data_IF_031302587067
#
_entry.id   IF_031302587067
#
_cell.length_a   1.000
_cell.length_b   1.000
_cell.length_c   1.000
_cell.angle_alpha   90.00
_cell.angle_beta   90.00
_cell.angle_gamma   90.00
#
_symmetry.space_group_name_H-M   'P 1'
#
loop_
_entity.id
_entity.type
_entity.pdbx_description
1 polymer ?
#
# COMPACT_ATOMS: atom_id res chain seq x y z
N UNK A 1 -62.95 21.81 -10.55
CA UNK A 1 -62.21 21.64 -11.25
C UNK A 1 -61.26 22.38 -10.84
N UNK A 2 -60.92 23.29 -10.35
CA UNK A 2 -59.35 23.99 -10.04
C UNK A 2 -58.45 23.38 -8.96
N UNK A 3 -58.90 22.64 -7.86
CA UNK A 3 -58.62 21.85 -7.28
C UNK A 3 -57.46 20.65 -7.58
N UNK A 4 -58.29 19.97 -8.67
CA UNK A 4 -57.77 18.77 -9.06
C UNK A 4 -56.53 19.12 -10.20
N UNK A 5 -56.86 19.93 -10.80
CA UNK A 5 -56.10 20.45 -11.70
C UNK A 5 -54.49 20.93 -10.59
N UNK A 6 -54.34 21.83 -9.57
CA UNK A 6 -53.02 22.08 -8.44
C UNK A 6 -52.54 20.98 -8.30
N UNK A 7 -53.42 19.91 -7.59
CA UNK A 7 -52.93 18.40 -7.91
C UNK A 7 -52.43 17.88 -8.92
N UNK A 8 -52.18 17.69 -9.72
CA UNK A 8 -51.85 17.44 -11.06
C UNK A 8 -50.39 18.22 -11.53
N UNK A 9 -50.51 19.25 -11.17
CA UNK A 9 -49.42 19.79 -11.28
C UNK A 9 -48.30 20.33 -10.28
N UNK A 10 -48.45 19.86 -9.56
CA UNK A 10 -47.69 19.23 -8.29
C UNK A 10 -47.14 18.19 -8.21
N UNK A 11 -47.77 17.34 -8.34
CA UNK A 11 -47.51 15.73 -8.89
C UNK A 11 -47.05 15.64 -9.77
N UNK A 12 -46.74 15.86 -10.91
CA UNK A 12 -46.15 16.88 -12.19
C UNK A 12 -44.19 17.16 -12.30
N UNK A 13 -44.51 18.25 -11.09
CA UNK A 13 -43.22 19.12 -10.54
C UNK A 13 -42.22 18.46 -9.17
N UNK A 14 -43.66 17.41 -8.75
CA UNK A 14 -42.53 16.29 -7.99
C UNK A 14 -41.97 15.36 -8.45
N UNK A 15 -42.90 14.73 -9.52
CA UNK A 15 -42.08 13.99 -10.30
C UNK A 15 -40.68 13.99 -11.45
N UNK A 16 -40.86 15.57 -12.29
CA UNK A 16 -39.82 15.97 -12.95
C UNK A 16 -38.87 16.47 -11.57
N UNK A 17 -38.68 16.90 -10.55
CA UNK A 17 -38.02 16.67 -8.95
C UNK A 17 -37.06 15.40 -8.94
N UNK A 18 -37.65 14.51 -8.66
CA UNK A 18 -37.53 13.29 -8.44
C UNK A 18 -36.80 12.62 -9.51
N UNK A 19 -36.78 12.86 -10.98
CA UNK A 19 -36.69 12.05 -12.03
C UNK A 19 -35.00 13.03 -12.00
N UNK A 20 -34.82 14.61 -12.18
CA UNK A 20 -33.78 15.35 -11.91
C UNK A 20 -32.75 14.80 -10.88
N UNK A 21 -33.15 14.18 -9.84
CA UNK A 21 -32.50 14.00 -8.42
C UNK A 21 -32.22 12.82 -9.02
N UNK A 22 -32.85 11.84 -9.53
CA UNK A 22 -31.97 10.68 -9.72
C UNK A 22 -30.79 10.49 -10.74
N UNK A 23 -31.38 11.35 -11.94
CA UNK A 23 -30.54 11.98 -12.98
C UNK A 23 -29.05 12.38 -12.38
N UNK A 24 -28.92 13.43 -11.55
CA UNK A 24 -27.87 13.83 -10.66
C UNK A 24 -27.35 12.70 -9.92
N UNK A 25 -27.82 12.19 -9.19
CA UNK A 25 -27.11 10.65 -8.23
C UNK A 25 -26.54 9.77 -9.33
N UNK A 26 -27.22 9.78 -10.62
CA UNK A 26 -26.56 8.60 -11.70
C UNK A 26 -25.02 9.62 -12.33
N UNK A 27 -25.03 10.47 -12.53
CA UNK A 27 -24.26 11.70 -12.78
C UNK A 27 -23.01 11.40 -12.04
N UNK A 28 -23.33 11.29 -10.40
CA UNK A 28 -22.35 11.69 -9.35
C UNK A 28 -21.77 10.31 -9.42
N UNK A 29 -22.35 8.94 -9.07
CA UNK A 29 -22.25 7.83 -9.21
C UNK A 29 -21.30 7.51 -10.59
N UNK A 30 -20.98 8.20 -11.72
CA UNK A 30 -19.99 8.21 -12.95
C UNK A 30 -19.03 8.88 -13.12
N UNK A 31 -19.29 10.21 -12.00
CA UNK A 31 -17.61 11.16 -12.06
C UNK A 31 -16.71 9.93 -10.84
N UNK A 32 -17.20 8.96 -9.88
CA UNK A 32 -15.68 8.25 -9.60
C UNK A 32 -15.71 6.50 -10.25
N UNK A 33 -15.64 6.21 -11.51
CA UNK A 33 -14.93 5.52 -12.01
C UNK A 33 -13.77 5.82 -12.55
N UNK A 34 -13.02 5.88 -11.32
CA UNK A 34 -11.23 5.46 -11.08
C UNK A 34 -11.46 4.51 -11.71
N UNK A 35 -10.64 3.65 -12.99
CA UNK A 35 -10.88 2.03 -13.56
C UNK A 35 -10.15 1.86 -12.32
N UNK A 36 -11.11 1.02 -11.09
CA UNK A 36 -11.21 -0.05 -10.27
C UNK A 36 -9.91 -1.12 -10.73
N UNK A 37 -8.51 -0.84 -10.13
CA UNK A 37 -7.59 -2.39 -10.53
C UNK A 37 -8.13 -3.17 -10.03
N UNK A 38 -8.07 -4.86 -10.60
CA UNK A 38 -8.11 -5.77 -9.88
C UNK A 38 -8.05 -6.24 -8.22
N UNK A 39 -8.72 -6.66 -7.46
CA UNK A 39 -8.31 -7.21 -6.26
C UNK A 39 -7.67 -8.43 -6.57
N UNK A 40 -6.12 -8.80 -5.72
CA UNK A 40 -5.24 -10.04 -6.05
C UNK A 40 -6.45 -10.65 -5.55
N UNK A 41 -5.73 -12.18 -6.57
CA UNK A 41 -6.88 -13.81 -6.60
C UNK A 41 -5.62 -14.52 -5.87
N UNK A 42 -5.88 -15.88 -5.32
CA UNK A 42 -5.26 -16.92 -4.84
C UNK A 42 -3.85 -17.26 -5.74
N UNK A 43 -3.52 -17.34 -5.20
CA UNK A 43 -1.77 -17.96 -6.54
C UNK A 43 -1.41 -17.15 -7.18
N UNK A 44 -1.82 -15.66 -6.85
CA UNK A 44 -1.37 -14.83 -7.89
C UNK A 44 0.46 -14.68 -7.73
N UNK A 45 1.16 -14.02 -8.51
CA UNK A 45 2.17 -14.20 -8.68
C UNK A 45 2.24 -12.36 -9.34
N UNK A 46 2.80 -11.38 -8.34
CA UNK A 46 2.44 -9.95 -8.33
C UNK A 46 3.94 -9.86 -8.33
N UNK A 47 4.04 -8.76 -9.47
CA UNK A 47 5.19 -8.14 -9.88
C UNK A 47 5.39 -6.45 -9.65
N UNK A 48 5.62 -5.95 -8.49
CA UNK A 48 5.86 -4.15 -8.73
C UNK A 48 7.08 -3.67 -9.16
N UNK A 49 6.98 -3.06 -10.15
CA UNK A 49 8.26 -2.86 -10.93
C UNK A 49 8.20 -0.92 -11.29
N UNK A 50 9.35 -0.45 -10.64
CA UNK A 50 9.85 0.78 -10.83
C UNK A 50 11.45 1.12 -10.44
N UNK A 51 11.60 2.40 -9.83
CA UNK A 51 12.88 2.82 -9.50
C UNK A 51 13.35 2.86 -8.09
N UNK A 52 14.13 3.40 -7.40
CA UNK A 52 14.39 3.65 -5.97
C UNK A 52 13.09 3.80 -5.18
N UNK A 53 12.15 4.41 -5.49
CA UNK A 53 10.65 4.65 -4.73
C UNK A 53 10.01 3.08 -4.33
N UNK A 54 10.02 2.46 -5.51
CA UNK A 54 10.24 1.18 -5.30
C UNK A 54 11.42 -0.13 -4.72
N UNK A 55 12.19 0.81 -5.47
CA UNK A 55 13.38 -0.74 -4.52
C UNK A 55 13.72 -0.68 -3.23
N UNK A 56 13.85 0.77 -2.62
CA UNK A 56 14.23 0.55 -1.28
C UNK A 56 12.49 1.21 -0.24
N UNK A 57 11.57 1.16 -0.82
CA UNK A 57 10.22 1.73 -0.49
C UNK A 57 9.36 0.46 0.14
N UNK A 58 8.47 0.40 0.89
CA UNK A 58 7.47 -0.97 1.39
C UNK A 58 6.30 -0.96 1.21
N UNK A 59 5.45 0.28 0.17
CA UNK A 59 4.31 0.36 0.07
C UNK A 59 3.95 -0.61 -0.71
N UNK A 60 4.64 -1.41 -1.11
CA UNK A 60 4.34 -2.83 -1.92
C UNK A 60 4.28 -4.41 -0.98
N UNK A 61 5.40 -4.21 -0.17
CA UNK A 61 5.08 -4.64 1.07
C UNK A 61 4.35 -4.84 2.22
N UNK A 62 3.70 -3.39 2.71
CA UNK A 62 2.34 -2.67 3.21
C UNK A 62 1.22 -3.81 2.75
N UNK A 63 1.43 -3.39 1.10
CA UNK A 63 -0.34 -4.26 0.82
C UNK A 63 0.16 -5.57 0.78
N UNK A 64 1.43 -6.21 0.77
CA UNK A 64 1.07 -7.94 0.91
C UNK A 64 0.51 -8.24 2.64
N UNK A 65 1.41 -7.34 3.62
CA UNK A 65 0.53 -7.23 5.26
C UNK A 65 -0.82 -7.50 4.83
N UNK A 66 -1.39 -6.32 4.52
CA UNK A 66 -2.94 -6.33 4.38
C UNK A 66 -3.48 -7.54 3.90
N UNK A 67 -3.21 -7.94 2.49
CA UNK A 67 -3.38 -9.36 1.87
C UNK A 67 -3.47 -10.57 3.22
N UNK A 68 -2.31 -10.57 3.78
CA UNK A 68 -1.69 -11.39 4.81
C UNK A 68 -2.95 -11.77 6.05
N UNK A 69 -2.93 -10.84 6.73
CA UNK A 69 -4.14 -10.47 7.49
C UNK A 69 -5.35 -10.15 7.28
N UNK A 70 -6.07 -9.95 5.82
CA UNK A 70 -7.20 -9.43 5.88
C UNK A 70 -7.81 -11.22 5.16
N UNK A 71 -7.26 -11.67 3.68
CA UNK A 71 -7.47 -13.04 3.30
C UNK A 71 -6.67 -14.11 3.45
N UNK A 72 -6.70 -14.37 5.13
CA UNK A 72 -6.05 -16.02 4.97
C UNK A 72 -6.01 -16.97 4.60
N UNK A 73 -6.87 -17.24 3.75
CA UNK A 73 -7.10 -18.40 2.72
C UNK A 73 -6.89 -17.80 1.11
N UNK A 74 -6.07 -16.74 0.82
CA UNK A 74 -5.69 -16.50 -0.88
C UNK A 74 -4.10 -16.30 -0.59
N UNK A 75 -3.38 -17.16 -0.54
CA UNK A 75 -2.02 -17.22 -0.29
C UNK A 75 -1.50 -16.22 -1.89
N UNK A 76 -0.70 -15.13 -1.78
CA UNK A 76 -0.51 -14.67 -3.13
C UNK A 76 1.02 -14.64 -2.70
N UNK A 77 2.08 -14.03 -3.89
CA UNK A 77 3.53 -13.80 -3.64
C UNK A 77 3.48 -11.81 -4.26
N UNK A 78 3.82 -11.69 -3.90
CA UNK A 78 4.25 -9.64 -4.00
C UNK A 78 5.74 -9.86 -4.09
N UNK A 79 6.85 -9.50 -5.12
CA UNK A 79 7.78 -9.51 -5.90
C UNK A 79 8.23 -8.01 -5.90
N UNK A 80 9.17 -7.70 -5.38
CA UNK A 80 9.99 -6.03 -5.48
C UNK A 80 11.31 -6.43 -7.16
N UNK A 81 10.44 -5.15 -7.61
CA UNK A 81 11.50 -5.54 -8.90
C UNK A 81 11.42 -3.90 -9.49
N UNK A 82 11.75 -3.43 -8.21
CA UNK A 82 12.56 -1.93 -8.17
C UNK A 82 14.18 -1.72 -8.93
N UNK A 83 14.18 -0.83 -9.02
CA UNK A 83 16.28 -0.59 -9.52
C UNK A 83 16.13 1.09 -9.08
N UNK A 84 17.22 1.24 -8.49
CA UNK A 84 17.74 3.03 -7.90
C UNK A 84 18.10 3.15 -9.36
N UNK A 85 17.25 4.71 -9.08
CA UNK A 85 18.31 5.16 -10.69
C UNK A 85 17.20 5.21 -11.89
N UNK A 86 16.83 3.86 -11.59
CA UNK A 86 16.25 3.55 -13.14
C UNK A 86 14.72 5.02 -13.87
N UNK A 87 14.95 5.12 -14.66
CA UNK A 87 13.80 5.34 -15.75
C UNK A 87 13.14 4.50 -17.02
N UNK A 88 12.22 4.65 -17.46
CA UNK A 88 11.70 3.84 -18.21
C UNK A 88 12.47 3.18 -19.37
N UNK A 89 13.49 3.67 -20.35
CA UNK A 89 14.93 3.20 -20.77
C UNK A 89 15.46 1.54 -20.26
N UNK A 90 16.01 2.11 -19.43
CA UNK A 90 16.22 1.06 -17.90
C UNK A 90 15.09 -0.16 -17.96
N UNK A 91 14.28 0.22 -17.42
CA UNK A 91 13.46 -0.83 -16.96
C UNK A 91 12.56 -1.69 -18.57
N UNK A 92 12.90 -0.16 -19.68
CA UNK A 92 12.53 -1.28 -21.13
C UNK A 92 13.49 -3.03 -21.60
N UNK A 93 15.18 -1.99 -21.06
CA UNK A 93 15.94 -3.17 -21.15
C UNK A 93 16.08 -4.26 -20.41
N UNK A 94 15.43 -4.60 -19.16
CA UNK A 94 15.49 -5.48 -18.08
C UNK A 94 14.12 -5.92 -17.95
N UNK A 95 13.25 -5.74 -19.01
CA UNK A 95 11.83 -6.19 -18.65
C UNK A 95 11.43 -7.74 -18.99
N UNK A 96 12.32 -7.85 -20.18
CA UNK A 96 11.96 -9.96 -20.28
C UNK A 96 12.77 -10.48 -19.07
N UNK A 97 13.94 -10.25 -18.80
CA UNK A 97 14.75 -10.91 -17.63
C UNK A 97 14.15 -10.96 -15.90
N UNK A 98 14.33 -9.22 -15.36
CA UNK A 98 13.72 -9.67 -14.10
C UNK A 98 12.44 -9.23 -13.89
N UNK A 99 11.58 -8.47 -15.04
CA UNK A 99 10.13 -8.59 -15.04
C UNK A 99 9.28 -10.20 -15.68
N UNK A 100 9.65 -10.26 -16.78
CA UNK A 100 8.36 -11.45 -16.99
C UNK A 100 9.39 -13.19 -16.48
N UNK A 101 10.91 -12.65 -16.53
CA UNK A 101 11.44 -13.91 -15.86
C UNK A 101 10.86 -14.46 -14.19
N UNK A 102 10.25 -13.43 -13.81
CA UNK A 102 9.74 -14.12 -12.31
C UNK A 102 8.19 -14.47 -12.84
N UNK A 103 7.99 -14.90 -13.96
CA UNK A 103 6.75 -15.30 -14.38
C UNK A 103 5.74 -14.31 -13.71
N UNK A 104 5.25 -13.16 -13.75
CA UNK A 104 3.96 -12.70 -12.78
C UNK A 104 2.76 -13.39 -13.63
N UNK A 105 1.62 -13.15 -12.64
CA UNK A 105 0.16 -13.32 -13.32
C UNK A 105 -0.17 -11.53 -13.05
N UNK A 106 0.52 -10.30 -12.60
CA UNK A 106 0.03 -9.29 -12.04
C UNK A 106 1.27 -8.47 -12.31
N UNK A 107 1.63 -7.75 -13.13
CA UNK A 107 2.53 -6.40 -13.15
C UNK A 107 1.71 -5.03 -13.07
N UNK A 108 2.82 -4.33 -12.33
CA UNK A 108 2.53 -2.74 -12.45
C UNK A 108 4.12 -2.51 -12.47
N UNK A 109 3.78 -1.08 -13.30
CA UNK A 109 5.10 -0.31 -13.15
C UNK A 109 4.47 0.74 -13.22
N UNK A 110 5.87 1.92 -12.66
CA UNK A 110 6.39 3.04 -12.38
C UNK A 110 7.38 3.45 -13.07
N UNK A 111 7.00 4.36 -13.68
CA UNK A 111 8.72 5.68 -13.41
C UNK A 111 7.99 7.01 -13.70
N UNK A 112 9.13 7.89 -14.34
CA UNK A 112 8.55 9.31 -14.17
C UNK A 112 9.98 9.92 -13.33
N UNK A 113 10.12 9.66 -12.24
CA UNK A 113 10.68 10.44 -11.22
C UNK A 113 12.10 10.88 -12.05
N UNK A 114 12.92 9.60 -12.24
CA UNK A 114 14.24 9.79 -12.85
C UNK A 114 14.23 10.03 -14.41
N UNK A 115 12.97 9.89 -15.15
CA UNK A 115 12.97 9.84 -16.45
C UNK A 115 13.34 11.70 -16.72
N UNK A 116 12.58 12.61 -16.05
CA UNK A 116 12.74 13.72 -16.35
C UNK A 116 13.70 14.34 -16.28
N UNK A 117 14.93 13.85 -15.10
CA UNK A 117 16.02 14.40 -14.57
C UNK A 117 16.31 15.15 -13.74
N UNK A 118 17.51 15.61 -13.21
CA UNK A 118 17.50 16.43 -12.30
C UNK A 118 18.22 17.99 -12.29
N UNK A 119 19.29 17.86 -12.89
CA UNK A 119 20.38 18.91 -12.98
C UNK A 119 19.83 19.81 -14.23
N UNK A 120 18.97 19.92 -15.20
CA UNK A 120 18.07 20.29 -15.82
C UNK A 120 17.24 21.26 -15.68
N UNK A 121 16.81 21.46 -14.28
CA UNK A 121 16.09 22.59 -14.13
C UNK A 121 16.60 23.96 -13.41
N UNK A 122 17.88 23.28 -13.28
CA UNK A 122 18.98 23.92 -13.03
C UNK A 122 19.45 25.53 -14.24
N UNK A 123 19.01 25.25 -15.43
CA UNK A 123 19.79 25.56 -16.74
C UNK A 123 18.60 26.25 -16.95
N UNK A 124 19.38 27.78 -17.97
CA UNK A 124 17.89 28.56 -18.49
C UNK A 124 17.67 27.87 -19.50
N UNK A 125 17.92 26.91 -20.36
CA UNK A 125 16.68 26.21 -21.02
C UNK A 125 16.38 24.67 -20.57
N UNK A 126 15.73 25.10 -19.39
CA UNK A 126 15.30 23.51 -18.62
C UNK A 126 13.69 23.16 -19.08
N UNK A 127 13.06 23.99 -19.96
CA UNK A 127 11.99 23.49 -20.25
C UNK A 127 12.29 22.61 -21.71
N UNK A 128 13.09 23.01 -22.48
CA UNK A 128 13.73 22.31 -23.66
C UNK A 128 14.45 21.19 -23.21
N UNK A 129 15.48 21.13 -22.43
CA UNK A 129 15.76 20.07 -21.96
C UNK A 129 14.99 18.87 -21.23
N UNK A 130 14.09 19.16 -20.42
CA UNK A 130 12.47 18.35 -19.82
C UNK A 130 11.88 18.39 -21.10
N UNK A 131 11.65 18.79 -22.05
CA UNK A 131 10.62 18.15 -22.92
C UNK A 131 11.67 16.93 -24.01
N UNK A 132 12.99 16.96 -23.98
CA UNK A 132 13.53 15.72 -24.90
C UNK A 132 13.82 14.85 -23.50
N UNK A 133 13.82 15.07 -22.88
CA UNK A 133 13.93 13.70 -21.32
C UNK A 133 12.49 13.01 -21.60
N UNK A 134 11.30 13.76 -21.80
CA UNK A 134 10.02 13.27 -21.74
C UNK A 134 9.92 12.77 -22.89
N UNK A 135 10.44 13.20 -24.05
CA UNK A 135 10.77 12.30 -25.58
C UNK A 135 11.05 11.21 -25.35
N UNK A 136 11.69 11.21 -24.72
CA UNK A 136 12.83 9.76 -24.61
C UNK A 136 12.33 8.71 -23.82
N UNK A 137 11.53 9.47 -22.89
CA UNK A 137 10.87 8.65 -21.67
C UNK A 137 9.35 7.76 -22.60
N UNK A 138 9.05 8.80 -23.10
CA UNK A 138 7.73 8.42 -23.94
C UNK A 138 8.11 7.59 -25.02
N UNK A 139 9.41 7.24 -25.77
CA UNK A 139 9.58 6.49 -26.76
C UNK A 139 9.93 5.12 -26.13
N UNK A 140 10.45 4.96 -25.33
CA UNK A 140 10.65 3.77 -24.39
C UNK A 140 9.65 2.94 -23.71
N UNK A 141 8.53 4.16 -23.05
CA UNK A 141 7.52 3.63 -22.81
C UNK A 141 6.57 2.77 -23.87
N UNK A 142 6.03 3.82 -25.20
CA UNK A 142 5.90 2.98 -26.75
C UNK A 142 6.47 1.47 -26.61
N UNK A 143 8.14 1.30 -26.32
CA UNK A 143 8.12 -0.73 -26.58
C UNK A 143 7.69 -1.26 -25.42
N UNK A 144 8.07 -0.34 -24.10
CA UNK A 144 7.46 -1.33 -22.94
C UNK A 144 5.78 -1.68 -22.91
N UNK A 145 5.42 -1.01 -23.62
CA UNK A 145 3.77 -1.17 -23.98
C UNK A 145 3.42 -2.18 -24.74
N UNK A 146 4.78 -2.13 -26.07
CA UNK A 146 4.11 -3.12 -27.02
C UNK A 146 4.50 -4.37 -26.63
N UNK A 147 5.66 -4.54 -25.43
CA UNK A 147 5.67 -5.75 -24.98
C UNK A 147 4.87 -6.31 -23.82
N UNK A 148 4.39 -5.45 -23.30
CA UNK A 148 2.82 -5.90 -22.36
C UNK A 148 1.87 -6.27 -22.88
N UNK A 149 1.32 -5.68 -24.15
CA UNK A 149 0.24 -6.30 -25.11
C UNK A 149 0.74 -7.70 -25.67
N UNK A 150 1.87 -7.71 -25.65
CA UNK A 150 2.15 -9.52 -26.21
C UNK A 150 1.87 -10.32 -24.90
N UNK A 151 1.79 -9.90 -23.78
CA UNK A 151 1.49 -11.10 -22.82
C UNK A 151 -0.30 -10.60 -21.98
N UNK A 152 -0.61 -11.04 -22.66
CA UNK A 152 -2.56 -11.31 -23.11
C UNK A 152 -2.85 -12.17 -21.25
N UNK A 153 -1.95 -12.51 -21.20
CA UNK A 153 -2.67 -13.66 -19.53
C UNK A 153 -2.26 -12.76 -18.37
N UNK A 154 -1.79 -11.47 -18.24
CA UNK A 154 -0.66 -10.83 -17.62
C UNK A 154 -1.83 -9.91 -17.05
N UNK A 155 -1.90 -9.55 -15.62
CA UNK A 155 -2.51 -8.09 -15.28
C UNK A 155 -1.86 -7.44 -15.36
N UNK A 156 -2.38 -6.03 -15.84
CA UNK A 156 -1.38 -5.12 -15.88
C UNK A 156 -2.15 -3.55 -15.24
N UNK A 157 -1.02 -3.17 -14.72
CA UNK A 157 -1.84 -1.57 -14.18
C UNK A 157 -0.14 -0.86 -13.94
N UNK A 158 -0.78 0.26 -14.57
CA UNK A 158 -0.11 1.52 -14.64
C UNK A 158 -0.19 2.17 -12.91
N UNK A 159 1.18 2.83 -11.96
CA UNK A 159 1.25 3.64 -11.10
C UNK A 159 1.73 4.92 -11.67
N UNK A 160 0.91 5.97 -11.83
CA UNK A 160 1.43 7.14 -11.21
C UNK A 160 2.54 7.60 -10.43
N UNK A 161 3.26 7.56 -10.57
CA UNK A 161 4.38 7.58 -9.50
C UNK A 161 4.09 9.13 -8.33
N UNK A 162 4.71 8.95 -7.21
CA UNK A 162 4.47 10.13 -5.99
C UNK A 162 5.41 11.26 -6.74
N UNK A 163 4.89 11.64 -6.00
CA UNK A 163 5.32 13.75 -6.66
C UNK A 163 7.03 13.75 -5.86
N UNK A 164 7.51 14.52 -6.79
CA UNK A 164 8.72 15.20 -6.31
C UNK A 164 8.19 16.50 -5.58
N UNK A 165 8.24 17.28 -4.86
CA UNK A 165 7.51 17.58 -3.67
C UNK A 165 8.43 19.87 -3.84
N UNK A 166 7.62 20.09 -4.78
CA UNK A 166 8.08 20.96 -4.88
C UNK A 166 7.87 22.55 -4.02
N UNK A 167 6.56 22.18 -2.67
CA UNK A 167 5.94 22.96 -1.98
C UNK A 167 6.17 23.29 -0.76
N UNK A 168 6.98 22.05 0.07
CA UNK A 168 7.54 21.90 1.31
C UNK A 168 8.75 23.59 1.34
N UNK A 169 8.42 24.03 2.56
CA UNK A 169 9.54 24.85 3.27
C UNK A 169 10.95 24.49 3.82
N UNK A 170 11.05 22.58 3.92
CA UNK A 170 12.05 22.49 4.66
C UNK A 170 13.44 22.60 4.18
N UNK A 171 13.90 23.05 3.31
CA UNK A 171 15.00 23.60 2.50
C UNK A 171 14.60 24.26 1.58
N UNK A 172 15.37 24.98 0.88
CA UNK A 172 15.83 26.00 0.09
C UNK A 172 16.24 25.55 -1.59
N UNK A 173 16.46 23.90 -1.93
CA UNK A 173 16.90 23.48 -2.85
C UNK A 173 15.50 22.84 -3.61
N UNK A 174 14.95 23.61 -4.38
CA UNK A 174 13.98 23.24 -5.09
C UNK A 174 14.26 22.96 -6.86
N UNK A 175 13.76 22.10 -7.21
CA UNK A 175 13.62 22.13 -8.91
C UNK A 175 12.47 21.86 -9.17
N UNK A 176 12.22 23.35 -9.57
CA UNK A 176 10.89 23.92 -10.36
C UNK A 176 10.58 23.64 -11.38
N UNK A 177 9.29 23.25 -11.50
CA UNK A 177 8.44 22.44 -12.80
C UNK A 177 8.83 20.64 -12.82
N UNK A 178 9.68 20.36 -12.11
CA UNK A 178 10.27 18.99 -12.42
C UNK A 178 8.64 18.20 -12.03
N UNK A 179 7.90 18.77 -11.06
CA UNK A 179 6.40 17.57 -10.95
C UNK A 179 5.55 17.92 -11.89
N UNK A 180 5.91 19.01 -12.79
CA UNK A 180 5.29 19.20 -13.76
C UNK A 180 5.52 18.17 -15.17
N UNK A 181 6.45 18.00 -15.33
CA UNK A 181 7.09 17.11 -16.07
C UNK A 181 6.94 15.65 -15.25
N UNK A 182 6.89 15.42 -14.29
CA UNK A 182 6.21 13.81 -14.11
C UNK A 182 4.57 13.68 -14.54
N UNK A 183 4.13 14.69 -14.27
CA UNK A 183 2.33 14.56 -14.45
C UNK A 183 2.48 14.36 -15.98
N UNK A 184 3.37 14.93 -17.26
CA UNK A 184 3.13 14.34 -18.67
C UNK A 184 3.39 12.97 -18.68
N UNK A 185 4.18 12.33 -18.13
CA UNK A 185 4.69 10.96 -18.29
C UNK A 185 3.35 10.50 -17.88
N UNK A 186 2.99 10.83 -16.40
CA UNK A 186 1.43 10.04 -15.72
C UNK A 186 0.43 9.95 -16.56
N UNK A 187 0.11 11.49 -17.20
CA UNK A 187 -0.74 11.38 -18.60
C UNK A 187 -0.63 10.29 -19.41
N UNK A 188 0.33 9.95 -19.84
CA UNK A 188 0.74 8.73 -20.98
C UNK A 188 0.43 7.74 -20.45
N UNK A 189 0.85 7.22 -19.17
CA UNK A 189 0.82 5.97 -18.55
C UNK A 189 -0.95 6.03 -18.45
N UNK A 190 -1.74 7.09 -18.01
CA UNK A 190 -3.22 7.16 -17.70
C UNK A 190 -4.04 6.73 -18.77
N UNK A 191 -3.71 7.49 -19.97
CA UNK A 191 -4.15 7.35 -21.26
C UNK A 191 -3.76 5.92 -22.15
N UNK A 192 -2.64 5.15 -21.96
CA UNK A 192 -2.49 3.98 -22.05
C UNK A 192 -3.12 2.54 -21.70
N UNK A 193 -3.16 3.17 -19.84
CA UNK A 193 -4.31 2.29 -19.76
C UNK A 193 -5.47 2.64 -19.79
N UNK A 194 -6.31 3.78 -20.32
CA UNK A 194 -7.44 3.82 -20.51
C UNK A 194 -7.75 3.14 -22.14
N UNK A 195 -6.79 3.32 -23.17
CA UNK A 195 -6.68 2.70 -24.31
C UNK A 195 -6.77 1.05 -24.34
N UNK A 196 -6.20 0.41 -23.50
CA UNK A 196 -5.52 -0.40 -23.57
C UNK A 196 -6.60 -1.85 -22.50
N UNK A 197 -7.44 -0.87 -21.68
CA UNK A 197 -7.98 -1.80 -20.69
C UNK A 197 -7.85 -2.44 -19.37
N UNK A 198 -6.58 -1.19 -19.18
CA UNK A 198 -6.00 -1.72 -18.40
C UNK A 198 -5.65 -1.05 -16.92
N UNK A 199 -5.10 -1.39 -15.89
CA UNK A 199 -5.71 -0.85 -14.41
C UNK A 199 -4.72 0.79 -14.55
N UNK A 200 -5.06 1.37 -13.38
CA UNK A 200 -4.20 2.85 -13.39
C UNK A 200 -4.71 3.02 -12.01
N UNK A 201 -3.33 3.18 -11.27
CA UNK A 201 -3.30 3.83 -10.03
C UNK A 201 -2.71 5.46 -9.92
N UNK A 202 -3.34 6.52 -9.10
CA UNK A 202 -2.37 7.56 -8.81
C UNK A 202 -2.09 7.77 -8.09
N UNK A 203 -0.92 7.74 -7.74
CA UNK A 203 -0.46 8.35 -6.42
C UNK A 203 0.34 10.01 -6.31
N UNK A 204 0.61 10.87 -7.41
CA UNK A 204 0.94 12.06 -7.56
C UNK A 204 -0.08 12.77 -6.58
N UNK A 205 -1.17 12.99 -7.77
CA UNK A 205 -2.22 14.30 -7.07
C UNK A 205 -2.94 13.97 -5.63
N UNK A 206 -2.94 12.62 -5.06
CA UNK A 206 -3.58 12.72 -3.97
C UNK A 206 -2.58 12.95 -3.11
N UNK A 207 -1.37 12.58 -3.38
CA UNK A 207 0.22 12.65 -2.03
C UNK A 207 0.37 14.27 -2.04
N UNK A 208 0.35 15.09 -3.22
CA UNK A 208 0.11 16.24 -3.47
C UNK A 208 -1.06 17.13 -2.56
N UNK A 209 -2.11 17.16 -2.83
CA UNK A 209 -3.19 17.45 -1.73
C UNK A 209 -3.33 16.89 -0.36
N UNK A 210 -2.27 16.19 0.18
CA UNK A 210 -2.51 15.34 1.33
C UNK A 210 -1.31 16.62 2.01
N UNK A 211 0.11 16.64 1.32
CA UNK A 211 1.09 17.52 1.66
C UNK A 211 0.73 18.86 1.43
N UNK A 212 -0.23 19.90 0.62
CA UNK A 212 -0.49 21.35 0.34
C UNK A 212 -1.67 21.37 1.81
N UNK A 213 -2.32 19.74 2.15
CA UNK A 213 -3.31 20.32 3.34
C UNK A 213 -2.38 20.53 4.64
N UNK A 214 -1.62 19.58 4.86
CA UNK A 214 -1.00 19.64 5.94
C UNK A 214 0.62 20.74 5.96
N UNK A 215 0.67 21.43 5.01
CA UNK A 215 1.85 22.33 4.60
C UNK A 215 0.83 24.13 5.16
N UNK A 216 -0.51 23.54 5.47
CA UNK A 216 -1.10 25.04 5.92
C UNK A 216 -1.30 24.83 7.47
N UNK A 217 -0.58 23.74 8.71
CA UNK A 217 -0.31 23.46 9.83
C UNK A 217 1.09 23.41 10.00
N UNK A 218 2.18 22.94 9.02
CA UNK A 218 3.36 22.80 9.19
C UNK A 218 4.12 23.41 7.43
N UNK A 219 4.26 24.36 7.01
CA UNK A 219 4.99 24.57 5.78
C UNK A 219 6.20 24.04 5.56
N UNK A 220 7.24 23.33 5.98
CA UNK A 220 7.57 22.40 6.26
C UNK A 220 7.32 20.68 6.44
N UNK A 221 5.75 20.64 5.80
CA UNK A 221 5.70 19.29 6.26
C UNK A 221 6.35 18.78 4.74
N UNK A 222 6.72 17.37 4.04
CA UNK A 222 7.10 16.60 3.27
C UNK A 222 6.91 15.09 3.20
N UNK A 223 6.47 14.56 2.29
CA UNK A 223 6.46 12.91 2.48
C UNK A 223 8.14 12.90 2.37
N UNK A 224 8.96 13.59 2.02
CA UNK A 224 10.39 12.86 1.56
C UNK A 224 11.26 14.01 2.15
N UNK A 225 11.47 13.51 2.89
CA UNK A 225 12.56 14.86 4.10
C UNK A 225 13.72 14.72 3.45
N UNK A 226 14.25 14.05 3.24
CA UNK A 226 15.97 14.13 2.60
C UNK A 226 16.10 15.04 1.49
N UNK A 227 15.41 14.49 0.60
CA UNK A 227 15.69 14.72 -0.82
C UNK A 227 14.51 15.10 -1.65
N UNK A 228 13.40 15.52 -1.03
CA UNK A 228 11.92 15.85 -1.85
C UNK A 228 11.31 14.63 -3.06
N UNK A 229 11.78 13.35 -3.17
CA UNK A 229 11.90 12.17 -3.90
C UNK A 229 11.16 11.41 -3.13
N UNK A 230 12.14 10.53 -2.33
CA UNK A 230 11.58 9.29 -1.33
C UNK A 230 10.64 9.29 -0.58
N UNK A 231 9.39 8.97 -0.20
CA UNK A 231 8.95 9.11 0.50
C UNK A 231 9.68 8.24 1.80
N UNK A 232 8.75 8.86 3.27
CA UNK A 232 9.36 8.20 4.66
C UNK A 232 8.22 6.60 4.75
N UNK A 233 8.17 6.28 5.35
CA UNK A 233 7.36 5.40 5.60
C UNK A 233 5.51 5.54 5.86
N UNK A 234 5.35 6.48 6.45
CA UNK A 234 3.97 7.77 6.39
C UNK A 234 3.69 7.57 4.42
N UNK A 235 4.47 8.03 4.22
CA UNK A 235 4.40 8.21 2.76
C UNK A 235 4.44 6.77 1.96
N UNK A 236 5.12 6.07 2.35
CA UNK A 236 4.55 4.90 1.18
C UNK A 236 4.00 4.29 2.31
N UNK A 237 3.04 4.34 3.18
CA UNK A 237 1.86 3.83 3.84
C UNK A 237 0.42 4.39 3.05
N UNK A 238 0.88 5.99 2.88
CA UNK A 238 -0.44 6.26 1.88
C UNK A 238 -0.20 5.46 0.35
N UNK A 239 0.65 5.74 0.11
CA UNK A 239 0.81 5.00 -1.41
C UNK A 239 0.23 3.32 -1.12
N UNK A 240 0.40 3.06 -0.55
CA UNK A 240 -0.41 1.38 -0.45
C UNK A 240 -1.77 1.64 0.28
N UNK A 241 -1.87 2.35 0.61
CA UNK A 241 -3.70 2.94 0.86
C UNK A 241 -4.13 3.25 -0.20
N UNK A 242 -3.59 4.14 -0.90
CA UNK A 242 -4.12 4.45 -2.46
C UNK A 242 -4.31 3.22 -3.38
N UNK A 243 -3.02 2.40 -3.28
CA UNK A 243 -3.12 1.29 -4.22
C UNK A 243 -4.46 -0.03 -3.60
N UNK A 244 -4.76 0.16 -2.65
CA UNK A 244 -5.50 -0.73 -1.83
C UNK A 244 -7.53 -0.41 -2.28
N UNK A 245 -7.28 1.39 -1.95
CA UNK A 245 -8.34 2.02 -2.15
C UNK A 245 -8.53 1.57 -3.59
N UNK A 246 -7.81 1.91 -4.48
CA UNK A 246 -8.14 1.72 -6.23
C UNK A 246 -8.55 0.22 -6.28
N UNK A 247 -8.06 -0.80 -5.52
CA UNK A 247 -8.63 -2.46 -5.44
C UNK A 247 -10.16 -2.34 -5.03
N UNK A 248 -10.99 -1.59 -4.75
CA UNK A 248 -12.20 -1.39 -4.30
C UNK A 248 -12.45 -1.86 -3.09
N UNK A 249 -10.95 -2.26 -1.98
CA UNK A 249 -11.48 -2.88 -0.54
C UNK A 249 -11.34 -2.14 0.14
N UNK A 250 -11.84 -0.64 0.58
CA UNK A 250 -12.12 0.07 1.87
C UNK A 250 -13.46 -0.48 1.95
N UNK A 251 -13.94 -0.55 3.27
CA UNK A 251 -15.63 -0.94 3.79
C UNK A 251 -14.80 -2.38 4.24
N UNK A 252 -14.05 -3.31 3.72
CA UNK A 252 -13.81 -4.43 3.98
C UNK A 252 -13.46 -4.89 5.77
N UNK A 253 -14.64 -4.94 6.33
CA UNK A 253 -14.58 -4.84 8.07
C UNK A 253 -13.53 -6.55 8.10
N UNK A 254 -12.92 -6.30 9.30
CA UNK A 254 -11.89 -7.33 10.32
C UNK A 254 -13.69 -8.13 10.52
N UNK A 255 -14.15 -7.56 11.22
CA UNK A 255 -15.23 -8.31 12.17
C UNK A 255 -16.46 -6.57 12.34
N UNK A 256 -17.99 -7.31 12.27
CA UNK A 256 -18.77 -6.07 13.15
C UNK A 256 -19.64 -7.00 13.40
N UNK A 257 -19.87 -6.87 14.80
CA UNK A 257 -20.83 -7.61 15.67
C UNK A 257 -21.22 -6.66 17.39
N UNK A 258 -22.60 -6.90 16.97
CA UNK A 258 -23.42 -6.25 18.17
C UNK A 258 -24.44 -7.51 19.32
N UNK A 259 -24.13 -7.24 20.76
CA UNK A 259 -25.11 -8.01 21.37
C UNK A 259 -25.78 -7.43 22.06
N UNK A 260 -26.95 -7.71 22.26
CA UNK A 260 -27.75 -7.52 23.59
C UNK A 260 -27.61 -8.01 24.63
N UNK A 261 -27.12 -7.50 25.99
CA UNK A 261 -27.06 -7.61 27.06
C UNK A 261 -27.91 -7.88 27.80
N UNK A 262 -29.47 -7.02 27.62
CA UNK A 262 -30.49 -7.48 28.74
C UNK A 262 -30.90 -8.81 28.17
N UNK A 263 -31.23 -9.16 26.46
CA UNK A 263 -31.67 -10.70 25.80
C UNK A 263 -30.82 -11.55 26.15
N UNK A 264 -29.57 -11.10 26.10
CA UNK A 264 -28.65 -12.74 25.69
C UNK A 264 -28.74 -13.36 24.44
N UNK A 265 -28.62 -12.06 23.97
CA UNK A 265 -28.58 -12.50 22.08
C UNK A 265 -27.81 -11.45 21.03
N UNK A 266 -27.43 -12.05 20.16
CA UNK A 266 -26.18 -11.45 18.98
C UNK A 266 -27.60 -10.77 18.36
N UNK A 267 -26.98 -9.68 18.09
CA UNK A 267 -27.72 -8.34 17.38
C UNK A 267 -27.65 -8.04 15.64
N UNK A 268 -26.22 -8.47 15.62
CA UNK A 268 -25.83 -8.09 14.47
C UNK A 268 -24.45 -9.00 13.80
N UNK A 269 -24.38 -9.65 12.85
CA UNK A 269 -22.63 -10.23 12.94
C UNK A 269 -21.82 -10.34 11.73
N UNK A 270 -21.09 -9.47 11.26
CA UNK A 270 -20.45 -9.68 9.87
C UNK A 270 -19.18 -9.82 9.90
N UNK A 271 -18.78 -11.12 9.52
CA UNK A 271 -17.46 -11.39 8.95
C UNK A 271 -16.67 -12.50 10.03
N UNK A 272 -17.49 -12.96 10.94
CA UNK A 272 -17.42 -13.44 12.28
C UNK A 272 -18.41 -14.54 12.75
N UNK A 273 -17.75 -15.04 13.70
CA UNK A 273 -19.04 -15.93 14.06
C UNK A 273 -18.86 -15.56 15.99
N UNK A 274 -19.89 -15.83 16.68
CA UNK A 274 -20.19 -15.39 18.04
C UNK A 274 -20.76 -16.91 18.46
N UNK A 275 -20.59 -17.09 19.42
CA UNK A 275 -21.06 -18.53 20.32
C UNK A 275 -20.57 -18.36 21.75
N UNK A 276 -21.24 -19.51 22.07
CA UNK A 276 -21.54 -19.84 23.96
C UNK A 276 -20.98 -18.60 24.80
N UNK A 277 -22.70 -17.64 24.48
CA UNK A 277 -23.15 -16.18 24.92
C UNK A 277 -23.65 -16.58 26.15
N UNK A 278 -23.02 -15.93 27.52
CA UNK A 278 -23.47 -16.60 28.34
C UNK A 278 -23.66 -14.94 29.68
N UNK A 279 -24.64 -14.51 30.10
CA UNK A 279 -24.85 -13.75 30.78
C UNK A 279 -24.84 -14.32 32.10
N UNK A 280 -24.16 -13.81 33.33
CA UNK A 280 -24.47 -13.90 34.70
C UNK A 280 -24.78 -12.47 35.82
N UNK A 281 -25.02 -12.29 36.78
CA UNK A 281 -24.85 -11.00 37.34
C UNK A 281 -23.16 -10.48 37.46
N UNK A 282 -23.01 -9.43 37.08
CA UNK A 282 -22.08 -8.27 36.60
C UNK A 282 -21.52 -9.39 35.43
N UNK A 283 -21.33 -9.36 34.84
CA UNK A 283 -20.94 -10.70 33.73
C UNK A 283 -21.15 -10.33 32.54
N UNK A 284 -20.92 -10.78 31.22
CA UNK A 284 -20.80 -11.06 29.75
C UNK A 284 -19.93 -11.85 29.11
N UNK A 285 -20.26 -12.63 28.77
CA UNK A 285 -18.65 -13.97 28.11
C UNK A 285 -19.09 -14.53 26.87
N UNK A 286 -18.69 -14.69 25.70
CA UNK A 286 -18.78 -15.25 24.51
C UNK A 286 -17.56 -15.62 23.99
N UNK A 287 -17.79 -16.53 23.10
CA UNK A 287 -16.59 -16.81 22.34
C UNK A 287 -16.56 -16.11 20.92
N UNK A 288 -15.52 -15.56 20.20
CA UNK A 288 -15.75 -14.75 19.39
C UNK A 288 -14.44 -15.30 18.45
N UNK A 289 -15.01 -15.52 17.07
CA UNK A 289 -14.09 -15.57 16.23
C UNK A 289 -14.50 -15.10 14.43
N UNK A 290 -13.62 -14.33 14.58
CA UNK A 290 -13.42 -13.56 13.13
C UNK A 290 -12.64 -13.97 11.73
N UNK A 291 -12.97 -13.73 10.76
CA UNK A 291 -12.48 -14.50 9.70
C UNK A 291 -11.48 -14.07 8.80
N UNK A 292 -10.61 -12.70 9.42
CA UNK A 292 -9.67 -12.18 9.32
C UNK A 292 -8.76 -11.72 10.78
N UNK A 293 -7.91 -10.94 10.34
CA UNK A 293 -6.86 -10.56 11.44
C UNK A 293 -6.62 -8.83 11.63
N UNK A 294 -7.00 -7.55 12.22
CA UNK A 294 -6.48 -6.27 12.54
C UNK A 294 -5.33 -5.88 11.75
N UNK A 295 -5.19 -5.03 10.88
CA UNK A 295 -3.78 -4.76 10.33
C UNK A 295 -2.97 -4.22 11.15
N UNK A 296 -1.94 -5.02 11.18
CA UNK A 296 -1.03 -4.11 12.12
C UNK A 296 -0.30 -2.90 12.10
N UNK A 297 0.23 -2.05 12.87
CA UNK A 297 0.65 -0.57 12.65
C UNK A 297 1.46 -0.67 13.12
N UNK A 298 3.11 -0.72 12.33
CA UNK A 298 4.06 -0.69 12.96
C UNK A 298 4.59 0.71 13.38
N UNK A 299 5.17 1.32 14.44
CA UNK A 299 5.58 2.10 14.90
C UNK A 299 6.93 2.61 15.16
N UNK A 300 8.13 1.52 14.86
CA UNK A 300 9.37 1.94 14.45
C UNK A 300 9.58 2.08 12.59
N UNK A 301 10.14 3.20 12.44
CA UNK A 301 10.74 3.50 11.07
C UNK A 301 11.24 2.54 11.05
N UNK A 302 11.17 1.90 9.49
CA UNK A 302 12.29 1.00 9.13
C UNK A 302 13.23 1.42 7.90
N UNK A 303 13.75 0.97 7.20
CA UNK A 303 14.90 1.05 6.28
C UNK A 303 13.93 2.01 5.06
N UNK A 304 14.71 2.72 4.84
CA UNK A 304 14.39 3.75 3.61
C UNK A 304 15.67 4.41 3.18
N UNK A 305 14.91 5.90 2.82
CA UNK A 305 16.19 7.21 2.31
C UNK A 305 16.51 8.16 3.82
N UNK A 306 16.92 7.77 4.74
CA UNK A 306 17.17 8.07 5.85
C UNK A 306 15.65 8.54 6.60
N UNK A 307 14.80 7.33 6.64
CA UNK A 307 13.44 8.00 7.30
C UNK A 307 13.57 7.70 8.91
N UNK A 308 12.71 8.89 8.87
CA UNK A 308 12.50 8.83 10.74
C UNK A 308 10.58 8.69 11.08
N UNK A 309 9.64 8.74 10.01
CA UNK A 309 8.53 8.21 10.38
C UNK A 309 8.02 7.29 10.12
N UNK A 310 7.51 6.54 10.73
CA UNK A 310 6.54 5.18 10.72
C UNK A 310 5.86 5.27 9.87
N UNK A 311 5.33 4.01 10.08
CA UNK A 311 4.19 3.26 9.25
C UNK A 311 2.79 4.05 9.74
N UNK A 312 2.64 3.68 10.99
CA UNK A 312 1.52 4.46 11.96
C UNK A 312 1.54 6.05 12.15
N UNK A 313 2.22 6.35 11.84
CA UNK A 313 2.41 8.29 11.42
C UNK A 313 1.55 8.70 10.63
N UNK A 314 1.47 7.37 8.94
CA UNK A 314 0.22 7.89 8.35
C UNK A 314 -1.16 8.34 8.93
N UNK A 315 -1.70 7.30 10.01
CA UNK A 315 -3.17 6.64 10.52
C UNK A 315 -3.59 8.93 10.78
N UNK A 316 -2.71 9.63 10.79
CA UNK A 316 -2.97 11.23 10.60
C UNK A 316 -3.05 11.99 9.42
N UNK A 317 -3.11 11.50 8.24
CA UNK A 317 -2.93 11.68 7.30
C UNK A 317 -3.91 11.17 6.35
N UNK A 318 -4.58 9.70 6.08
CA UNK A 318 -5.34 8.96 5.94
C UNK A 318 -6.95 8.49 6.93
N UNK A 319 -7.57 8.23 6.52
CA UNK A 319 -8.53 7.78 7.37
C UNK A 319 -8.67 6.03 7.23
N UNK A 320 -7.17 5.24 7.28
CA UNK A 320 -7.00 4.04 7.27
C UNK A 320 -7.74 3.11 8.19
N UNK A 321 -7.77 3.51 9.37
CA UNK A 321 -8.70 2.97 10.46
C UNK A 321 -9.90 2.60 10.21
N UNK A 322 -10.86 3.87 9.59
CA UNK A 322 -12.03 3.59 9.35
C UNK A 322 -11.91 2.56 8.27
N UNK A 323 -11.59 3.09 7.02
CA UNK A 323 -11.88 2.03 5.36
C UNK A 323 -11.30 0.99 5.85
N UNK A 324 -9.78 0.73 6.42
CA UNK A 324 -9.64 -0.86 6.14
C UNK A 324 -9.07 -1.63 7.47
N UNK A 325 -9.63 -1.14 8.70
CA UNK A 325 -9.36 -1.82 9.74
C UNK A 325 -9.95 -1.31 10.78
N UNK A 326 -11.35 -2.11 10.46
CA UNK A 326 -12.65 -1.67 11.78
C UNK A 326 -12.41 -3.32 11.74
N UNK A 327 -12.66 -3.35 13.37
CA UNK A 327 -13.00 -4.81 14.20
C UNK A 327 -13.96 -4.04 15.06
N UNK A 328 -15.09 -4.21 14.80
CA UNK A 328 -16.15 -3.30 15.69
C UNK A 328 -17.04 -4.38 16.43
N UNK A 329 -17.31 -3.69 17.94
CA UNK A 329 -17.54 -4.28 18.44
C UNK A 329 -18.38 -3.53 19.45
N UNK A 330 -19.80 -4.22 19.90
CA UNK A 330 -20.46 -3.63 20.14
C UNK A 330 -21.59 -4.20 21.35
N UNK A 331 -21.70 -3.73 22.39
CA UNK A 331 -22.89 -4.50 23.58
C UNK A 331 -24.07 -3.34 23.96
N UNK A 332 -25.48 -3.32 23.19
CA UNK A 332 -26.24 -2.92 24.05
C UNK A 332 -26.90 -3.48 25.19
N UNK A 333 -27.35 -2.03 26.12
CA UNK A 333 -28.48 -2.94 27.15
C UNK A 333 -28.00 -3.17 28.26
N UNK A 334 -26.67 -3.18 28.24
CA UNK A 334 -25.99 -3.17 29.69
C UNK A 334 -26.69 -2.53 30.61
N UNK A 335 -26.45 -3.36 31.83
CA UNK A 335 -27.08 -2.30 33.27
C UNK A 335 -25.57 -0.77 33.25
N UNK A 336 -26.16 0.19 33.96
CA UNK A 336 -24.78 1.02 33.50
C UNK A 336 -24.05 1.25 34.39
N UNK A 337 -22.46 1.34 34.33
CA UNK A 337 -21.35 0.95 35.08
C UNK A 337 -20.09 1.11 33.74
N UNK A 338 -18.82 1.09 35.06
CA UNK A 338 -17.58 0.98 34.16
C UNK A 338 -17.22 -1.03 33.98
N UNK A 339 -16.79 -1.39 33.01
CA UNK A 339 -16.83 -2.71 32.65
C UNK A 339 -15.22 -3.25 32.30
N UNK A 340 -15.05 -4.02 32.77
CA UNK A 340 -13.28 -4.45 32.68
C UNK A 340 -13.63 -5.49 31.00
N UNK A 341 -12.99 -5.16 29.89
CA UNK A 341 -12.88 -6.16 29.07
C UNK A 341 -11.87 -7.08 29.32
N UNK A 342 -11.83 -8.13 29.08
CA UNK A 342 -10.44 -9.32 28.55
C UNK A 342 -10.74 -10.08 27.63
N UNK A 343 -9.76 -10.58 26.88
CA UNK A 343 -10.17 -11.21 25.57
C UNK A 343 -8.52 -12.46 25.95
N UNK A 344 -9.48 -13.69 26.12
CA UNK A 344 -8.17 -15.22 26.89
C UNK A 344 -8.21 -14.54 27.87
N UNK A 345 -8.61 -13.88 28.79
CA UNK A 345 -8.21 -13.56 30.84
C UNK A 345 -7.09 -12.35 30.51
N UNK A 346 -6.50 -12.16 29.27
CA UNK A 346 -6.26 -10.83 29.26
C UNK A 346 -6.88 -9.76 29.48
N UNK A 347 -6.18 -8.52 30.07
CA UNK A 347 -6.87 -7.07 30.30
C UNK A 347 -6.61 -6.37 29.27
N UNK A 348 -7.48 -5.95 28.53
CA UNK A 348 -7.72 -4.89 27.47
C UNK A 348 -7.57 -3.24 27.99
N UNK A 349 -8.67 -3.47 28.50
CA UNK A 349 -9.24 -1.81 28.65
C UNK A 349 -10.37 -1.86 29.92
N UNK A 350 -10.69 -0.89 30.69
CA UNK A 350 -11.75 -0.60 31.71
C UNK A 350 -12.88 0.65 30.81
N UNK A 351 -13.87 -0.28 30.11
CA UNK A 351 -14.59 0.69 29.64
C UNK A 351 -16.31 0.87 30.07
N UNK A 352 -16.99 2.18 30.20
CA UNK A 352 -18.27 2.32 30.42
C UNK A 352 -19.26 1.68 29.84
N UNK A 353 -20.42 1.50 29.81
CA UNK A 353 -21.78 1.08 29.68
C UNK A 353 -21.89 1.65 28.27
N UNK A 354 -22.16 2.99 28.32
CA UNK A 354 -22.24 3.99 27.13
C UNK A 354 -21.15 4.05 26.02
N UNK A 355 -19.80 3.94 26.39
CA UNK A 355 -18.94 3.66 25.09
C UNK A 355 -19.11 2.49 24.51
N UNK A 356 -19.12 1.41 25.36
CA UNK A 356 -19.57 -0.17 24.84
C UNK A 356 -21.01 -0.11 23.86
N UNK A 357 -21.63 0.70 24.28
CA UNK A 357 -23.24 0.74 23.48
C UNK A 357 -23.24 2.10 22.71
N UNK A 358 -22.48 2.62 22.21
CA UNK A 358 -21.96 2.88 20.83
C UNK A 358 -20.78 1.95 20.13
N UNK A 359 -19.98 1.63 20.92
CA UNK A 359 -19.24 0.05 20.05
C UNK A 359 -18.10 0.88 19.85
N UNK A 360 -16.70 -0.24 19.66
CA UNK A 360 -15.93 0.30 20.05
C UNK A 360 -14.66 -0.86 18.99
N UNK A 361 -13.65 0.02 18.02
CA UNK A 361 -12.84 -0.61 17.08
C UNK A 361 -11.82 -1.74 17.98
N UNK A 362 -11.69 -3.17 17.98
CA UNK A 362 -10.84 -3.57 18.70
C UNK A 362 -9.51 -3.49 18.01
N UNK A 363 -9.32 -3.21 16.92
CA UNK A 363 -7.84 -2.96 15.85
C UNK A 363 -7.62 -1.62 17.02
N UNK A 364 -7.87 -1.04 17.69
CA UNK A 364 -7.02 0.18 18.41
C UNK A 364 -6.52 -0.30 19.32
N UNK A 365 -6.79 -1.50 20.07
CA UNK A 365 -6.06 -2.00 21.08
C UNK A 365 -4.98 -3.08 20.62
N UNK A 366 -3.83 -2.68 20.74
CA UNK A 366 -2.68 -3.53 20.07
C UNK A 366 -2.50 -4.34 21.62
N UNK A 367 -2.72 -4.63 22.56
CA UNK A 367 -2.91 -5.71 23.42
C UNK A 367 -3.59 -6.61 23.02
N UNK A 368 -4.97 -6.64 21.87
CA UNK A 368 -5.78 -7.92 21.84
C UNK A 368 -4.91 -9.00 21.38
N UNK A 369 -5.02 -9.91 21.81
CA UNK A 369 -4.20 -11.53 21.18
C UNK A 369 -4.61 -12.07 19.58
N UNK A 370 -5.45 -11.54 19.06
CA UNK A 370 -5.32 -11.30 17.38
C UNK A 370 -4.09 -10.33 16.76
N UNK A 371 -4.50 -8.93 17.68
CA UNK A 371 -3.38 -7.93 16.97
C UNK A 371 -1.87 -8.52 17.42
N UNK A 372 -1.81 -9.29 18.28
CA UNK A 372 -0.70 -9.68 18.52
C UNK A 372 -0.41 -10.88 17.47
N UNK A 373 -1.38 -11.55 17.36
CA UNK A 373 -1.08 -12.06 16.03
C UNK A 373 -0.42 -11.81 14.94
N UNK A 374 -1.11 -10.68 14.46
CA UNK A 374 -0.71 -10.23 13.43
C UNK A 374 0.10 -9.34 13.53
N UNK A 375 0.85 -8.54 14.88
CA UNK A 375 2.19 -8.32 14.89
C UNK A 375 2.97 -9.60 14.27
N UNK A 376 3.29 -10.35 14.36
CA UNK A 376 3.71 -11.69 14.27
C UNK A 376 4.00 -11.94 13.36
N UNK A 377 2.71 -11.88 12.30
CA UNK A 377 2.99 -11.68 10.92
C UNK A 377 3.55 -10.47 9.88
N UNK A 378 3.39 -9.76 10.77
CA UNK A 378 4.45 -8.34 10.38
C UNK A 378 5.95 -8.25 10.55
N UNK A 379 6.22 -8.46 11.40
CA UNK A 379 7.65 -8.87 11.71
C UNK A 379 8.10 -10.10 10.99
N UNK A 380 7.68 -11.15 10.63
CA UNK A 380 8.14 -11.82 9.74
C UNK A 380 8.34 -11.57 8.40
N UNK A 381 6.51 -10.55 7.88
CA UNK A 381 6.83 -10.22 6.81
C UNK A 381 8.22 -9.28 6.56
N UNK A 382 8.70 -8.25 7.98
CA UNK A 382 9.78 -7.65 7.71
C UNK A 382 11.06 -8.38 7.35
N UNK A 383 11.03 -9.45 7.81
CA UNK A 383 12.05 -10.37 7.99
C UNK A 383 12.84 -10.68 6.36
N UNK A 384 11.38 -11.40 5.97
CA UNK A 384 11.46 -11.46 4.27
C UNK A 384 11.52 -10.30 3.64
N UNK A 385 11.24 -9.35 3.67
CA UNK A 385 11.83 -7.69 3.40
C UNK A 385 12.66 -7.53 2.91
N UNK A 386 14.08 -8.02 4.26
CA UNK A 386 15.37 -7.37 4.53
C UNK A 386 15.72 -8.45 3.71
N UNK A 387 15.72 -9.94 3.69
CA UNK A 387 16.21 -10.70 2.79
C UNK A 387 15.69 -10.52 1.31
N UNK A 388 14.90 -9.76 0.58
CA UNK A 388 14.29 -9.36 -0.96
C UNK A 388 14.99 -8.21 -1.40
N UNK A 389 15.45 -7.08 -0.32
CA UNK A 389 16.42 -6.61 -0.51
C UNK A 389 17.74 -6.86 -0.68
N UNK A 390 18.86 -7.67 -0.33
CA UNK A 390 19.96 -8.31 -0.97
C UNK A 390 19.81 -8.46 -2.18
N UNK A 391 18.56 -8.98 -2.70
CA UNK A 391 18.64 -9.59 -4.13
C UNK A 391 18.89 -8.20 -4.94
N UNK A 392 17.88 -6.93 -4.12
CA UNK A 392 17.66 -6.04 -4.94
C UNK A 392 19.03 -5.26 -5.22
N UNK A 393 19.69 -5.48 -3.96
CA UNK A 393 21.06 -4.74 -4.20
C UNK A 393 21.77 -5.69 -5.42
N UNK A 394 21.87 -6.68 -5.11
CA UNK A 394 22.85 -7.45 -6.06
C UNK A 394 22.28 -7.20 -7.81
N UNK A 395 20.90 -6.85 -8.03
CA UNK A 395 20.55 -6.87 -9.46
C UNK A 395 20.57 -5.41 -9.85
N UNK A 396 20.83 -4.00 -8.38
CA UNK A 396 21.31 -2.63 -8.79
C UNK A 396 22.63 -2.99 -9.37
N UNK A 397 23.20 -3.77 -9.28
CA UNK A 397 24.87 -3.59 -9.13
C UNK A 397 24.96 -4.19 -10.81
N UNK A 398 24.30 -5.00 -10.77
CA UNK A 398 23.97 -5.72 -12.35
C UNK A 398 23.63 -5.09 -13.59
N UNK A 399 22.51 -4.17 -13.22
CA UNK A 399 21.64 -3.48 -13.79
C UNK A 399 22.42 -2.21 -14.39
N UNK A 400 23.00 -1.22 -13.04
CA UNK A 400 23.21 -0.18 -12.96
C UNK A 400 24.70 0.14 -13.25
N UNK A 401 25.23 -0.64 -13.03
CA UNK A 401 26.61 -0.96 -13.11
C UNK A 401 27.35 -1.89 -13.66
N UNK A 402 27.20 -3.11 -13.78
CA UNK A 402 28.31 -4.23 -14.81
C UNK A 402 27.90 -3.99 -15.97
N UNK A 403 26.22 -3.79 -16.43
CA UNK A 403 25.72 -3.98 -17.37
C UNK A 403 26.34 -2.86 -18.31
N UNK A 404 27.17 -1.81 -17.98
CA UNK A 404 27.57 -0.93 -18.88
C UNK A 404 29.10 -0.74 -18.97
N UNK A 405 29.32 -2.13 -18.24
CA UNK A 405 31.02 -2.48 -18.23
C UNK A 405 31.12 -3.61 -19.24
N UNK A 406 29.96 -4.23 -19.44
CA UNK A 406 29.80 -5.71 -20.57
C UNK A 406 30.25 -6.84 -19.64
N UNK A 407 29.32 -7.05 -18.39
CA UNK A 407 29.61 -7.57 -17.21
C UNK A 407 28.86 -7.99 -16.62
N UNK A 408 27.25 -8.22 -17.37
CA UNK A 408 25.91 -8.37 -16.78
C UNK A 408 26.15 -10.13 -16.39
N UNK A 409 25.66 -10.34 -15.16
CA UNK A 409 25.40 -11.45 -14.82
C UNK A 409 27.09 -12.63 -14.81
N UNK A 410 27.61 -11.76 -14.86
CA UNK A 410 29.36 -12.37 -15.25
C UNK A 410 29.46 -13.14 -14.19
N UNK A 411 29.47 -12.74 -12.94
CA UNK A 411 29.34 -13.46 -11.19
C UNK A 411 30.81 -14.30 -11.40
N UNK A 412 32.03 -13.09 -11.68
CA UNK A 412 33.33 -13.61 -11.41
C UNK A 412 34.31 -13.01 -11.06
N UNK A 413 35.71 -13.46 -11.18
CA UNK A 413 36.78 -11.70 -10.60
C UNK A 413 36.93 -11.05 -11.44
N UNK A 414 37.01 -10.84 -12.54
CA UNK A 414 36.77 -9.74 -13.22
C UNK A 414 35.48 -8.60 -13.21
N UNK A 415 34.31 -9.29 -12.84
CA UNK A 415 33.44 -8.08 -11.88
C UNK A 415 33.54 -7.78 -10.89
N UNK A 416 34.26 -8.69 -10.02
CA UNK A 416 34.51 -8.03 -8.67
C UNK A 416 36.14 -6.72 -9.05
N UNK A 417 37.13 -6.86 -9.92
CA UNK A 417 38.38 -6.30 -10.22
C UNK A 417 37.62 -4.90 -10.34
N UNK A 418 36.41 -5.01 -11.50
CA UNK A 418 35.98 -3.94 -11.90
C UNK A 418 35.16 -3.02 -10.91
N UNK A 419 34.26 -3.45 -9.78
CA UNK A 419 33.77 -2.71 -8.96
C UNK A 419 34.30 -2.01 -8.08
N UNK A 420 36.13 -3.14 -7.66
CA UNK A 420 36.61 -2.62 -6.47
C UNK A 420 37.61 -1.25 -7.19
N UNK A 421 37.45 -1.30 -8.65
CA UNK A 421 37.91 -0.31 -9.09
C UNK A 421 37.69 1.32 -9.33
N UNK A 422 36.24 1.10 -9.01
CA UNK A 422 34.82 2.26 -8.50
C UNK A 422 34.46 2.45 -7.11
N UNK A 423 34.83 1.65 -6.23
CA UNK A 423 33.98 1.72 -5.10
C UNK A 423 34.65 2.67 -4.09
N UNK A 424 36.15 3.50 -4.44
CA UNK A 424 36.37 4.36 -3.13
C UNK A 424 35.83 6.03 -4.29
N UNK A 425 34.96 5.25 -5.62
CA UNK A 425 34.53 6.94 -6.16
C UNK A 425 32.87 6.88 -6.01
N UNK A 426 32.16 5.85 -6.15
CA UNK A 426 31.23 5.22 -6.00
C UNK A 426 30.12 5.12 -4.78
N UNK A 427 29.40 6.24 -4.08
CA UNK A 427 29.00 6.00 -2.86
C UNK A 427 27.57 4.46 -2.86
N UNK A 428 26.86 4.91 -3.64
CA UNK A 428 25.63 3.61 -3.91
C UNK A 428 26.62 2.42 -3.95
N UNK A 429 27.49 2.63 -4.94
CA UNK A 429 28.31 1.01 -5.32
C UNK A 429 29.00 0.31 -3.72
N UNK A 430 29.26 1.32 -3.00
CA UNK A 430 29.84 0.54 -1.78
C UNK A 430 28.75 0.33 -1.01
N UNK A 431 27.85 0.96 -0.49
CA UNK A 431 26.64 0.40 0.04
C UNK A 431 26.05 -1.09 -0.94
N UNK A 432 26.52 -1.10 -2.13
CA UNK A 432 25.75 -2.42 -2.22
C UNK A 432 27.03 -3.63 -2.77
N UNK A 433 28.26 -3.76 -2.51
CA UNK A 433 29.33 -4.15 -2.80
C UNK A 433 29.06 -5.32 -2.25
N UNK A 434 28.73 -5.11 -0.97
CA UNK A 434 28.86 -7.10 -0.23
C UNK A 434 27.69 -7.58 -0.07
N UNK A 435 26.52 -7.17 -0.90
CA UNK A 435 25.59 -7.98 -0.86
C UNK A 435 25.52 -8.68 -2.17
N UNK A 436 26.70 -8.11 -3.52
CA UNK A 436 27.29 -8.30 -4.76
C UNK A 436 28.00 -9.47 -4.37
N UNK A 437 29.24 -9.72 -3.54
CA UNK A 437 30.15 -10.57 -3.27
C UNK A 437 29.60 -11.80 -2.67
N UNK A 438 28.48 -11.59 -2.19
CA UNK A 438 27.75 -12.44 -1.30
C UNK A 438 27.41 -13.39 -2.60
N UNK A 439 25.79 -12.64 -3.51
CA UNK A 439 24.82 -13.17 -4.11
C UNK A 439 25.49 -13.62 -5.17
N UNK A 440 27.03 -12.79 -6.09
CA UNK A 440 27.53 -13.87 -7.26
C UNK A 440 27.02 -15.18 -7.32
N UNK A 441 27.45 -16.04 -5.63
CA UNK A 441 27.67 -17.33 -5.26
C UNK A 441 26.14 -17.85 -5.49
N UNK A 442 25.78 -18.67 -6.83
CA UNK A 442 24.07 -19.16 -7.14
C UNK A 442 23.75 -19.77 -5.52
N UNK A 443 24.51 -20.52 -4.73
CA UNK A 443 23.81 -20.87 -3.47
C UNK A 443 23.66 -20.10 -2.34
N UNK A 444 24.05 -19.12 -2.44
CA UNK A 444 23.84 -18.19 -1.39
C UNK A 444 22.38 -17.58 -1.82
N UNK A 445 22.41 -17.11 -3.10
CA UNK A 445 21.15 -16.72 -3.53
C UNK A 445 19.65 -18.06 -3.44
N UNK A 446 19.99 -19.26 -3.61
CA UNK A 446 19.35 -20.41 -3.29
C UNK A 446 18.62 -19.89 -1.87
N UNK A 447 19.95 -20.27 -0.93
CA UNK A 447 19.60 -20.24 0.61
C UNK A 447 18.57 -18.66 1.18
N UNK A 448 18.65 -17.49 0.28
CA UNK A 448 18.02 -16.27 1.17
C UNK A 448 16.98 -16.74 0.33
N UNK A 449 16.49 -17.85 -1.24
CA UNK A 449 15.30 -17.48 -1.35
C UNK A 449 14.43 -18.61 -0.96
N UNK A 450 15.17 -19.87 -0.30
CA UNK A 450 14.40 -20.52 0.22
C UNK A 450 13.91 -20.31 1.76
N UNK A 451 15.02 -19.49 2.34
CA UNK A 451 14.62 -18.58 3.52
C UNK A 451 13.03 -17.78 3.45
N UNK A 452 13.30 -16.87 2.06
CA UNK A 452 12.41 -16.36 2.23
C UNK A 452 10.89 -16.72 2.02
N UNK A 453 10.81 -17.92 1.66
CA UNK A 453 9.69 -18.73 1.05
C UNK A 453 9.53 -19.68 2.44
N UNK A 454 10.10 -20.24 3.33
CA UNK A 454 10.10 -20.42 4.48
C UNK A 454 8.97 -19.52 5.35
N UNK A 455 9.62 -18.69 5.16
CA UNK A 455 9.03 -17.15 6.25
C UNK A 455 7.33 -17.34 5.62
N UNK A 456 7.16 -17.31 4.33
CA UNK A 456 5.99 -17.10 3.86
C UNK A 456 4.91 -17.90 4.22
N UNK A 457 5.88 -19.27 4.18
CA UNK A 457 4.70 -20.44 4.43
C UNK A 457 4.54 -20.72 5.90
N UNK A 458 5.13 -20.15 6.54
CA UNK A 458 4.63 -20.20 8.48
C UNK A 458 3.83 -19.00 8.37
N UNK A 459 4.03 -17.43 7.83
CA UNK A 459 3.27 -16.67 7.58
C UNK A 459 1.32 -17.11 7.15
N UNK A 460 1.68 -17.79 6.33
CA UNK A 460 -0.04 -18.54 6.28
C UNK A 460 0.01 -19.90 6.52
N UNK A 461 0.55 -20.22 7.45
CA UNK A 461 0.25 -20.94 8.25
C UNK A 461 -0.31 -20.75 9.62
N UNK A 462 0.07 -19.33 10.14
CA UNK A 462 0.16 -18.73 11.35
C UNK A 462 -1.24 -17.90 11.61
N UNK A 463 -1.61 -17.05 10.06
CA UNK A 463 -2.26 -15.93 10.01
C UNK A 463 -3.86 -16.06 9.69
N UNK A 464 -4.19 -17.92 10.50
CA UNK A 464 -5.36 -18.06 10.78
C UNK A 464 -6.25 -17.31 11.83
N UNK A 465 -7.02 -16.60 11.84
CA UNK A 465 -7.69 -16.39 12.89
C UNK A 465 -8.21 -17.64 13.69
N UNK A 466 -8.61 -17.17 15.31
CA UNK A 466 -8.34 -18.59 16.21
C UNK A 466 -9.59 -18.19 16.86
N UNK A 467 -10.75 -18.66 17.65
CA UNK A 467 -11.72 -18.23 18.55
C UNK A 467 -11.04 -17.90 19.86
N UNK A 468 -11.75 -16.75 20.59
CA UNK A 468 -11.20 -16.01 21.90
C UNK A 468 -12.23 -16.05 22.80
N UNK A 469 -11.85 -16.12 23.88
CA UNK A 469 -12.84 -15.88 24.69
C UNK A 469 -13.29 -14.42 25.65
N UNK A 470 -13.76 -13.98 24.99
CA UNK A 470 -14.37 -12.35 24.96
C UNK A 470 -15.20 -12.13 26.54
N UNK A 471 -14.72 -11.26 28.02
CA UNK A 471 -15.49 -11.22 29.30
C UNK A 471 -15.42 -9.48 29.10
N UNK A 472 -16.71 -8.97 29.42
CA UNK A 472 -16.78 -8.03 30.36
C UNK A 472 -17.49 -8.07 31.47
N UNK A 473 -16.82 -8.03 33.10
CA UNK A 473 -17.09 -7.68 34.06
C UNK A 473 -17.54 -6.48 34.89
N UNK A 474 -18.51 -6.46 35.36
CA UNK A 474 -18.79 -4.66 35.76
C UNK A 474 -17.85 -4.57 36.94
N UNK A 475 -17.36 -3.38 37.43
CA UNK A 475 -16.38 -3.20 38.36
C UNK A 475 -17.26 -2.57 39.44
N UNK A 476 -16.61 -2.92 40.31
CA UNK A 476 -17.64 -2.36 41.91
C UNK A 476 -17.64 -0.78 41.58
#
# INVERSE_FOLDING_TARGET
MIQKRYQMVIHEINRKIFLLLCLAYVSISSLQAQSAIPPFKKGERVVFTGNSITHGGHYHSFIWLYYMTRFPDKPITIMNAGIGGESAWDIKDRLDDDVFGRRPTYVTLTFGMNDTGYDIYMKDNANELSGQQIAKSLDSFREIEKRLLAKNKITKVWIGGSPYDETSKFNNFILHQKNNAILKIIDAQRTSAKKNGWGFVDFNQPMCEISLREQKKDSTFTFCRIDRIHPDNDGQMVMAYLFLKAQGLAGHKVSDFSIDAQHSNVVTHQNCKISRLKKKEGELAFDYLANALPYPLDSIPRHGWGNKRSQRDAMQLIPFMEEFNQEYFQVINLEKGRYRLTIDGQFIDDISSERLADGINLADYPTTPQYQQAMTIMYLNEERFEIEKRFREYLWTEYSFLKKEGLLFADNQKAIDKLQEYLPKDFFLRASYDWYVKAMHPEIRKVWSDYMNSIVETIYRINKPVTHQVKLTRMK
#
